data_IF_373687991617
#
_entry.id   IF_373687991617
#
_cell.length_a   1.000
_cell.length_b   1.000
_cell.length_c   1.000
_cell.angle_alpha   90.00
_cell.angle_beta   90.00
_cell.angle_gamma   90.00
#
_symmetry.space_group_name_H-M   'P 1'
#
loop_
_entity.id
_entity.type
_entity.pdbx_description
1 polymer ?
#
# COMPACT_ATOMS: atom_id res chain seq x y z
N UNK A 1 4.56 22.42 18.02
CA UNK A 1 3.43 23.53 17.96
C UNK A 1 3.12 23.86 16.61
N UNK A 2 1.86 23.37 16.10
CA UNK A 2 1.17 23.46 14.99
C UNK A 2 0.75 24.67 14.46
N UNK A 3 1.42 25.89 13.90
CA UNK A 3 1.32 27.06 12.98
C UNK A 3 0.61 26.93 12.00
N UNK A 4 -0.88 26.85 12.37
CA UNK A 4 -2.09 26.77 11.21
C UNK A 4 -1.53 28.28 10.61
N UNK A 5 -1.33 28.27 9.49
CA UNK A 5 -1.15 29.65 8.65
C UNK A 5 -2.51 29.52 7.77
N UNK A 6 -3.01 30.78 7.93
CA UNK A 6 -4.45 31.12 7.36
C UNK A 6 -4.88 30.00 6.31
N UNK A 7 -3.86 29.85 4.98
CA UNK A 7 -3.99 29.06 4.39
C UNK A 7 -4.47 27.56 4.54
N UNK A 8 -3.83 26.92 5.49
CA UNK A 8 -3.60 25.75 5.73
C UNK A 8 -5.15 25.64 6.84
N UNK A 9 -5.68 27.01 7.61
CA UNK A 9 -6.88 26.79 7.75
C UNK A 9 -8.24 26.58 7.40
N UNK A 10 -8.11 27.50 6.01
CA UNK A 10 -9.05 27.78 5.14
C UNK A 10 -9.30 26.47 4.18
N UNK A 11 -7.83 25.67 3.79
CA UNK A 11 -7.87 24.08 3.73
C UNK A 11 -8.76 23.28 4.39
N UNK A 12 -8.28 23.45 5.19
CA UNK A 12 -8.87 22.16 6.60
C UNK A 12 -10.38 22.13 6.81
N UNK A 13 -10.60 23.74 6.82
CA UNK A 13 -12.39 24.10 6.84
C UNK A 13 -13.26 23.86 5.47
N UNK A 14 -12.66 24.09 4.49
CA UNK A 14 -13.12 23.42 3.06
C UNK A 14 -13.23 22.20 3.21
N UNK A 15 -12.73 21.20 3.65
CA UNK A 15 -12.57 19.68 3.46
C UNK A 15 -13.00 18.83 4.68
N UNK A 16 -13.71 19.59 5.86
CA UNK A 16 -14.18 19.14 7.10
C UNK A 16 -15.77 18.53 6.83
N UNK A 17 -16.32 18.73 6.20
CA UNK A 17 -17.30 18.31 5.56
C UNK A 17 -16.76 16.87 5.16
N UNK A 18 -15.95 16.21 4.69
CA UNK A 18 -15.30 14.98 4.35
C UNK A 18 -14.89 14.01 5.59
N UNK A 19 -15.24 14.87 7.01
CA UNK A 19 -14.78 14.27 7.84
C UNK A 19 -16.21 13.43 8.09
N UNK A 20 -16.91 12.76 8.27
CA UNK A 20 -18.27 12.15 8.36
C UNK A 20 -18.03 11.34 7.51
N UNK A 21 -18.01 11.13 6.20
CA UNK A 21 -18.02 10.10 5.33
C UNK A 21 -16.76 9.83 4.75
N UNK A 22 -15.44 10.02 5.01
CA UNK A 22 -14.13 9.40 4.80
C UNK A 22 -13.46 10.14 5.87
N UNK A 23 -13.41 9.92 7.36
CA UNK A 23 -13.00 10.19 8.49
C UNK A 23 -11.00 10.01 8.39
N UNK A 24 -10.76 8.38 7.81
CA UNK A 24 -9.46 8.23 7.47
C UNK A 24 -8.92 8.68 6.28
N UNK A 25 -9.25 8.98 4.87
CA UNK A 25 -8.97 10.00 3.74
C UNK A 25 -8.75 11.29 4.67
N UNK A 26 -9.62 12.30 5.51
CA UNK A 26 -9.64 13.22 6.22
C UNK A 26 -7.93 13.38 6.89
N UNK A 27 -7.77 12.61 7.92
CA UNK A 27 -6.64 12.34 8.84
C UNK A 27 -5.60 11.80 7.74
N UNK A 28 -5.18 11.34 7.04
CA UNK A 28 -4.62 10.89 6.03
C UNK A 28 -4.04 12.21 5.47
N UNK A 29 -5.29 12.96 4.61
CA UNK A 29 -4.61 14.46 4.10
C UNK A 29 -3.80 15.53 4.72
N UNK A 30 -4.52 15.49 6.00
CA UNK A 30 -4.13 16.69 6.77
C UNK A 30 -3.30 16.62 7.84
N UNK A 31 -2.64 15.27 8.50
CA UNK A 31 -1.78 14.62 9.06
C UNK A 31 -0.63 14.09 8.48
N UNK A 32 -1.01 13.28 7.38
CA UNK A 32 0.45 12.83 6.61
C UNK A 32 0.75 13.51 5.31
N UNK A 33 1.89 13.41 4.76
CA UNK A 33 2.93 14.12 3.96
C UNK A 33 1.72 13.48 2.68
N UNK A 34 1.26 14.47 1.95
CA UNK A 34 0.37 14.13 0.63
C UNK A 34 0.92 12.93 -0.34
N UNK A 35 2.11 13.32 -0.22
CA UNK A 35 2.85 12.17 -1.56
C UNK A 35 3.50 10.86 -1.14
N UNK A 36 3.43 11.30 0.46
CA UNK A 36 3.41 9.49 1.26
C UNK A 36 2.20 8.53 0.86
N UNK A 37 1.53 9.32 0.76
CA UNK A 37 -0.32 8.19 0.89
C UNK A 37 -0.70 8.35 -0.34
N UNK A 38 -1.05 8.97 -1.01
CA UNK A 38 -1.49 9.35 -2.12
C UNK A 38 -0.93 9.69 -3.69
N UNK A 39 0.41 9.37 -3.82
CA UNK A 39 1.65 8.46 -4.98
C UNK A 39 0.84 7.48 -5.68
N UNK A 40 0.16 6.40 -5.00
CA UNK A 40 -0.06 5.24 -5.29
C UNK A 40 -1.26 4.54 -4.37
N UNK A 41 -2.25 4.04 -5.15
CA UNK A 41 -3.42 3.69 -4.58
C UNK A 41 -3.57 2.90 -3.80
N UNK A 42 -2.49 1.84 -3.53
CA UNK A 42 -2.05 0.63 -2.54
C UNK A 42 -1.64 1.33 -1.05
N UNK A 43 -1.04 2.44 -1.47
CA UNK A 43 -0.87 3.12 -0.44
C UNK A 43 -2.05 4.01 0.59
N UNK A 44 -3.17 3.40 0.03
CA UNK A 44 -4.48 4.39 0.03
C UNK A 44 -5.67 2.94 0.93
N UNK A 45 -5.46 2.12 -0.06
CA UNK A 45 -5.85 0.87 0.12
C UNK A 45 -5.33 0.28 1.72
N UNK A 46 -3.82 0.04 1.57
CA UNK A 46 -3.30 -0.26 2.99
C UNK A 46 -3.76 0.64 4.08
N UNK A 47 -3.71 1.89 4.00
CA UNK A 47 -4.14 2.56 5.36
C UNK A 47 -5.71 2.64 5.58
N UNK A 48 -6.35 2.19 4.62
CA UNK A 48 -7.58 1.91 5.14
C UNK A 48 -8.25 0.90 5.77
N UNK A 49 -7.28 -0.05 4.71
CA UNK A 49 -8.02 -1.82 5.18
C UNK A 49 -7.08 -2.24 6.32
N UNK A 50 -5.66 -2.20 6.28
CA UNK A 50 -4.88 -2.93 7.48
C UNK A 50 -5.37 -2.14 9.01
N UNK A 51 -5.76 -1.63 9.14
CA UNK A 51 -6.26 -1.10 10.36
C UNK A 51 -7.93 -1.60 10.76
N UNK A 52 -8.11 -1.92 9.96
CA UNK A 52 -9.60 -2.69 10.03
C UNK A 52 -9.12 -4.69 10.19
N UNK A 53 -8.30 -4.74 8.83
CA UNK A 53 -7.54 -6.27 9.11
C UNK A 53 -7.07 -6.45 10.24
N UNK A 54 -6.14 -5.53 11.12
CA UNK A 54 -5.33 -6.07 12.54
C UNK A 54 -6.28 -6.06 13.14
N UNK A 55 -7.55 -4.97 13.17
CA UNK A 55 -8.32 -5.32 14.58
C UNK A 55 -9.01 -6.52 14.50
N UNK A 56 -9.93 -6.66 13.47
CA UNK A 56 -10.89 -7.97 13.38
C UNK A 56 -10.05 -9.48 13.03
N UNK A 57 -8.88 -9.31 12.54
CA UNK A 57 -8.09 -10.85 12.20
C UNK A 57 -7.80 -11.56 13.15
N UNK A 58 -7.55 -11.21 14.66
CA UNK A 58 -7.45 -11.31 15.87
C UNK A 58 -8.63 -12.31 16.92
N UNK A 59 -9.63 -11.92 16.45
CA UNK A 59 -10.95 -12.58 16.80
C UNK A 59 -11.40 -13.63 15.80
N UNK A 60 -11.53 -13.37 14.47
CA UNK A 60 -11.66 -14.59 13.90
C UNK A 60 -10.51 -15.61 14.03
N UNK A 61 -9.17 -15.81 14.51
CA UNK A 61 -8.50 -17.05 14.46
C UNK A 61 -8.45 -17.27 16.17
N UNK A 62 -8.66 -16.13 17.37
CA UNK A 62 -8.48 -16.50 18.69
C UNK A 62 -9.93 -16.16 18.88
N UNK A 63 -11.14 -17.11 18.55
CA UNK A 63 -12.37 -16.52 19.24
C UNK A 63 -12.39 -17.31 20.87
N UNK A 64 -11.96 -17.98 21.48
CA UNK A 64 -12.38 -18.96 22.64
C UNK A 64 -11.47 -18.55 23.73
N UNK A 65 -10.04 -17.71 23.01
CA UNK A 65 -9.13 -17.50 24.21
C UNK A 65 -8.66 -16.21 24.50
N UNK A 66 -8.28 -15.96 25.69
CA UNK A 66 -7.84 -14.60 25.75
C UNK A 66 -6.33 -13.94 24.99
N UNK A 67 -6.20 -14.66 24.00
CA UNK A 67 -5.05 -14.72 22.94
C UNK A 67 -5.58 -13.64 22.06
N UNK A 68 -6.61 -13.36 21.52
CA UNK A 68 -6.89 -12.38 20.89
C UNK A 68 -6.40 -10.74 21.17
N UNK A 69 -6.42 -10.25 22.20
CA UNK A 69 -5.71 -9.72 23.00
C UNK A 69 -3.95 -9.54 22.63
N UNK A 70 -3.79 -11.04 23.24
CA UNK A 70 -2.11 -10.82 23.13
C UNK A 70 -1.86 -10.47 21.66
N UNK A 71 -2.51 -11.19 20.80
CA UNK A 71 -2.00 -11.55 19.28
C UNK A 71 -2.40 -9.92 18.70
N UNK A 72 -3.09 -9.10 19.38
CA UNK A 72 -4.05 -7.43 19.11
C UNK A 72 -2.63 -6.83 19.96
N UNK A 73 -1.72 -6.72 20.66
CA UNK A 73 -0.95 -6.42 21.40
C UNK A 73 0.56 -6.85 20.46
N UNK A 74 0.99 -7.62 20.11
CA UNK A 74 1.93 -8.33 19.53
C UNK A 74 1.73 -7.37 18.39
N UNK A 75 0.36 -7.33 17.50
CA UNK A 75 0.50 -7.26 15.97
C UNK A 75 0.91 -5.04 16.42
N UNK A 76 0.26 -4.86 17.47
CA UNK A 76 0.87 -3.16 17.83
C UNK A 76 2.36 -2.53 17.77
N UNK A 77 3.41 -3.76 18.62
CA UNK A 77 4.25 -3.96 18.77
C UNK A 77 5.06 -4.16 17.68
N UNK A 78 4.35 -4.46 16.71
CA UNK A 78 5.33 -5.01 15.78
C UNK A 78 5.58 -4.20 14.40
N UNK A 79 4.04 -3.30 14.31
CA UNK A 79 3.97 -2.11 13.56
C UNK A 79 4.90 -0.97 14.25
N UNK A 80 4.95 -0.74 15.39
CA UNK A 80 6.05 0.46 15.95
C UNK A 80 7.41 -0.41 15.49
N UNK A 81 7.96 -1.39 15.88
CA UNK A 81 9.54 -1.71 15.84
C UNK A 81 9.37 -1.81 14.06
N UNK A 82 9.12 -2.06 13.46
CA UNK A 82 9.15 -2.24 11.92
C UNK A 82 9.33 -0.51 11.41
N UNK A 83 8.35 0.18 11.91
CA UNK A 83 8.33 1.73 11.67
C UNK A 83 9.75 2.48 12.16
N UNK A 84 10.38 1.99 13.33
CA UNK A 84 11.30 2.11 13.79
C UNK A 84 12.83 1.93 12.90
N UNK A 85 12.93 0.48 12.76
CA UNK A 85 13.87 -0.04 12.14
C UNK A 85 13.74 0.64 10.29
N UNK A 86 12.37 0.72 9.92
CA UNK A 86 12.44 1.45 8.88
C UNK A 86 12.97 2.93 8.35
N UNK A 87 12.62 3.79 9.64
CA UNK A 87 12.80 5.09 10.04
C UNK A 87 14.61 5.53 10.34
N UNK A 88 15.14 4.19 10.79
CA UNK A 88 16.86 3.81 11.11
C UNK A 88 17.58 3.46 9.50
N UNK A 89 17.00 2.92 9.11
CA UNK A 89 17.62 2.54 7.36
C UNK A 89 16.87 3.41 6.49
N UNK A 90 16.60 4.71 6.72
CA UNK A 90 16.30 5.72 5.40
C UNK A 90 17.33 6.97 5.21
N UNK A 91 18.53 6.49 5.73
CA UNK A 91 19.74 6.74 5.29
C UNK A 91 19.55 7.33 3.12
N UNK A 92 18.98 6.22 3.03
CA UNK A 92 18.51 6.62 1.27
C UNK A 92 17.97 7.93 1.22
N UNK A 93 18.25 8.81 0.60
CA UNK A 93 17.78 9.67 0.13
C UNK A 93 16.00 9.61 -1.10
N UNK A 94 16.42 8.98 -1.50
CA UNK A 94 15.50 8.32 -2.72
C UNK A 94 15.49 6.89 -2.55
N UNK A 95 14.10 7.03 -2.88
CA UNK A 95 13.19 5.64 -3.11
C UNK A 95 13.49 4.64 -4.55
N UNK A 96 13.35 3.88 -3.94
CA UNK A 96 14.62 2.96 -5.39
C UNK A 96 12.80 2.31 -5.68
N UNK A 97 12.66 1.74 -7.29
CA UNK A 97 11.80 0.98 -7.85
C UNK A 97 11.89 -0.28 -7.63
N UNK A 98 13.18 -0.60 -7.26
CA UNK A 98 13.30 -1.94 -7.00
C UNK A 98 12.41 -2.46 -5.73
N UNK A 99 12.29 -1.47 -4.65
CA UNK A 99 12.06 -1.68 -3.20
C UNK A 99 10.73 -1.30 -3.22
N UNK A 100 9.98 -0.31 -4.54
CA UNK A 100 8.45 -0.35 -4.31
C UNK A 100 8.16 -1.45 -5.03
N UNK A 101 8.70 -1.89 -6.28
CA UNK A 101 8.11 -3.63 -6.51
C UNK A 101 8.40 -4.88 -5.43
N UNK A 102 9.06 -5.09 -4.58
CA UNK A 102 9.62 -5.78 -3.60
C UNK A 102 8.43 -5.56 -2.60
N UNK A 103 8.07 -4.34 -2.04
CA UNK A 103 7.11 -4.01 -1.55
C UNK A 103 5.62 -4.15 -1.90
N UNK A 104 5.09 -3.88 -2.93
CA UNK A 104 4.33 -4.56 -3.12
C UNK A 104 4.17 -5.32 -3.73
N UNK A 105 4.75 -6.46 -4.05
CA UNK A 105 4.76 -7.83 -4.16
C UNK A 105 4.51 -8.56 -3.10
N UNK A 106 5.28 -8.16 -2.15
CA UNK A 106 5.09 -9.15 -0.56
C UNK A 106 3.89 -8.10 0.30
N UNK A 107 3.26 -7.33 -0.31
CA UNK A 107 2.03 -6.88 0.29
C UNK A 107 0.90 -7.98 -0.61
N UNK A 108 0.92 -7.88 -1.70
CA UNK A 108 -0.14 -8.53 -2.48
C UNK A 108 -0.06 -10.45 -1.85
N UNK A 109 1.39 -11.25 -1.77
CA UNK A 109 1.36 -12.28 -1.22
C UNK A 109 0.55 -12.25 0.45
N UNK A 110 1.38 -11.42 0.89
CA UNK A 110 0.48 -11.70 2.17
C UNK A 110 -1.18 -11.25 2.39
N UNK A 111 -1.48 -10.36 1.62
CA UNK A 111 -3.30 -10.48 1.65
C UNK A 111 -3.69 -12.20 1.33
N UNK A 112 -2.86 -12.58 0.04
CA UNK A 112 -3.49 -14.06 -0.15
C UNK A 112 -3.18 -14.70 0.47
N UNK A 113 -1.74 -14.83 1.24
CA UNK A 113 -1.83 -15.55 2.57
C UNK A 113 -3.02 -15.48 3.77
N UNK A 114 -3.48 -14.55 4.10
CA UNK A 114 -4.48 -14.34 4.88
C UNK A 114 -5.41 -14.52 4.91
N UNK A 115 -5.82 -14.77 3.08
CA UNK A 115 -6.74 -15.14 2.96
C UNK A 115 -7.22 -16.83 2.64
N UNK A 116 -6.34 -17.24 2.20
CA UNK A 116 -5.85 -18.77 2.28
C UNK A 116 -6.22 -19.18 3.61
N UNK A 117 -5.47 -18.57 4.38
CA UNK A 117 -5.02 -18.99 6.13
C UNK A 117 -6.14 -18.88 6.83
N UNK A 118 -7.69 -18.35 6.45
CA UNK A 118 -8.88 -17.61 6.96
C UNK A 118 -9.75 -19.09 6.40
N UNK A 119 -9.64 -19.90 4.92
CA UNK A 119 -10.43 -20.89 4.65
C UNK A 119 -9.94 -21.96 5.08
N UNK A 120 -8.66 -22.02 5.77
CA UNK A 120 -7.91 -23.40 6.12
C UNK A 120 -8.13 -23.61 7.41
N UNK A 121 -8.08 -22.48 8.48
CA UNK A 121 -7.93 -22.30 10.05
C UNK A 121 -8.59 -23.35 10.59
N UNK A 122 -9.60 -23.69 10.18
CA UNK A 122 -10.72 -24.71 10.94
C UNK A 122 -10.63 -26.34 10.34
N UNK A 123 -8.95 -26.48 9.12
CA UNK A 123 -9.28 -27.43 9.05
C UNK A 123 -8.58 -28.62 9.64
N UNK A 124 -8.53 -29.83 9.75
CA UNK A 124 -8.41 -30.54 10.73
C UNK A 124 -6.47 -31.14 10.36
N UNK A 125 -6.52 -30.91 9.24
CA UNK A 125 -4.59 -31.08 8.68
C UNK A 125 -4.48 -30.11 8.95
N UNK A 126 -4.65 -28.70 8.41
CA UNK A 126 -3.92 -27.69 7.83
C UNK A 126 -4.01 -25.91 9.18
N UNK A 127 -5.08 -26.48 10.39
CA UNK A 127 -4.86 -25.64 11.11
C UNK A 127 -3.90 -24.70 11.03
N UNK A 128 -2.82 -25.74 12.00
CA UNK A 128 -1.58 -25.44 12.63
C UNK A 128 -0.61 -24.49 11.50
N UNK A 129 -0.33 -24.76 10.62
CA UNK A 129 -0.35 -24.29 9.30
C UNK A 129 -0.62 -22.84 9.17
N UNK A 130 -1.71 -23.11 8.61
CA UNK A 130 -2.95 -21.37 9.02
C UNK A 130 -2.73 -20.68 9.84
N UNK A 131 -2.84 -20.83 11.13
CA UNK A 131 -2.46 -19.68 12.05
C UNK A 131 -1.01 -19.42 11.88
N UNK A 132 0.06 -20.08 11.43
CA UNK A 132 1.20 -19.54 11.70
C UNK A 132 1.73 -18.89 10.01
N UNK A 133 0.98 -19.54 9.30
CA UNK A 133 0.99 -18.42 8.13
C UNK A 133 0.29 -16.80 8.23
N UNK A 134 -0.68 -17.06 8.89
CA UNK A 134 -1.83 -15.83 9.43
C UNK A 134 -0.51 -14.82 9.78
N UNK A 135 0.19 -15.71 10.69
CA UNK A 135 0.86 -14.52 11.98
C UNK A 135 2.00 -14.07 10.71
N UNK A 136 2.80 -14.57 10.27
CA UNK A 136 3.66 -14.76 9.56
C UNK A 136 3.13 -13.46 7.73
N UNK A 137 2.01 -13.16 7.71
CA UNK A 137 1.31 -12.84 6.58
C UNK A 137 0.95 -10.90 7.07
N UNK A 138 0.58 -11.26 8.67
CA UNK A 138 0.34 -10.03 9.37
C UNK A 138 1.58 -9.21 9.78
N UNK A 139 2.61 -9.58 9.90
CA UNK A 139 4.13 -9.35 10.62
C UNK A 139 4.77 -8.78 8.91
N UNK A 140 4.35 -9.18 8.30
CA UNK A 140 5.66 -8.63 7.12
C UNK A 140 4.63 -8.08 6.12
N UNK A 141 3.48 -7.35 6.36
CA UNK A 141 2.59 -6.61 5.70
C UNK A 141 3.14 -5.05 6.03
N UNK A 142 3.11 -4.65 6.97
CA UNK A 142 3.34 -3.53 7.66
C UNK A 142 5.52 -2.96 7.29
N UNK A 143 6.45 -4.66 7.37
CA UNK A 143 7.64 -4.13 6.67
C UNK A 143 7.00 -4.34 5.18
N UNK A 144 6.68 -4.97 4.29
CA UNK A 144 6.49 -4.43 2.91
C UNK A 144 5.96 -3.23 2.50
N UNK A 145 5.21 -2.66 3.60
CA UNK A 145 5.02 -1.05 3.30
C UNK A 145 5.92 0.13 3.75
N UNK A 146 6.70 -0.65 4.41
CA UNK A 146 7.96 0.25 4.85
C UNK A 146 9.04 -0.06 3.59
N UNK A 147 9.25 -0.75 2.90
CA UNK A 147 9.50 -1.32 1.79
C UNK A 147 9.14 -0.71 0.23
N UNK A 148 7.71 -0.04 0.30
CA UNK A 148 6.98 0.51 -0.72
C UNK A 148 6.66 1.67 -0.17
N UNK A 149 6.73 2.27 1.01
CA UNK A 149 6.53 3.34 1.42
C UNK A 149 7.53 4.56 0.98
N UNK A 150 7.54 5.92 0.77
CA UNK A 150 8.72 6.70 0.79
C UNK A 150 8.42 7.00 1.77
N UNK A 151 8.01 6.78 3.21
CA UNK A 151 7.97 7.37 4.15
C UNK A 151 8.88 8.82 4.54
N UNK A 152 10.21 7.70 4.76
CA UNK A 152 11.55 8.39 4.85
C UNK A 152 12.51 8.61 4.43
N UNK A 153 12.07 8.85 2.97
CA UNK A 153 12.85 9.08 2.10
C UNK A 153 12.47 10.55 1.13
N UNK A 154 13.69 11.21 0.86
CA UNK A 154 13.81 12.96 0.41
C UNK A 154 12.73 12.97 -0.51
N UNK A 155 13.08 11.96 -2.03
CA UNK A 155 12.48 11.89 -3.08
C UNK A 155 11.84 10.61 -3.33
N UNK A 156 10.50 11.21 -3.65
CA UNK A 156 9.33 10.22 -4.07
C UNK A 156 9.32 9.65 -5.26
N UNK A 157 9.67 8.78 -5.93
CA UNK A 157 9.10 8.02 -7.51
C UNK A 157 7.78 7.98 -7.55
N UNK A 158 7.28 8.81 -8.62
CA UNK A 158 6.46 8.76 -9.18
C UNK A 158 6.31 7.95 -10.90
N UNK A 159 5.44 7.73 -11.24
CA UNK A 159 5.07 7.27 -12.63
C UNK A 159 5.17 8.56 -13.35
N UNK A 160 5.62 8.37 -14.52
CA UNK A 160 5.26 9.13 -15.90
C UNK A 160 4.30 8.15 -16.46
N UNK A 161 2.84 8.58 -15.79
CA UNK A 161 1.94 8.07 -16.87
C UNK A 161 1.25 8.80 -18.19
N UNK A 162 1.63 10.08 -18.83
CA UNK A 162 1.50 10.72 -19.84
C UNK A 162 2.39 10.23 -20.83
N UNK A 163 3.48 9.53 -20.25
CA UNK A 163 4.11 8.63 -21.35
C UNK A 163 3.58 7.06 -21.41
N UNK A 164 2.40 6.55 -20.72
CA UNK A 164 2.28 5.05 -20.47
C UNK A 164 0.71 5.26 -21.67
N UNK A 165 0.89 3.72 -22.27
CA UNK A 165 -0.61 3.34 -23.03
C UNK A 165 -1.20 3.13 -22.63
N UNK A 166 -2.18 4.26 -22.24
CA UNK A 166 -3.38 4.60 -21.84
C UNK A 166 -4.48 3.12 -22.15
N UNK A 167 -4.44 2.37 -23.49
CA UNK A 167 -5.20 1.48 -23.77
C UNK A 167 -4.98 -0.17 -22.74
N UNK A 168 -3.54 -0.09 -23.05
CA UNK A 168 -2.85 -1.02 -21.95
C UNK A 168 -3.27 -1.18 -20.85
N UNK A 169 -3.04 -0.27 -19.87
CA UNK A 169 -3.43 0.04 -18.75
C UNK A 169 -5.07 -0.56 -18.40
N UNK A 170 -5.94 0.22 -19.40
CA UNK A 170 -6.82 -0.17 -19.13
C UNK A 170 -7.54 -1.57 -19.17
N UNK A 171 -6.85 -2.13 -20.16
CA UNK A 171 -7.38 -3.44 -20.65
C UNK A 171 -6.61 -4.15 -19.32
N UNK A 172 -5.54 -4.10 -18.79
CA UNK A 172 -5.01 -4.83 -17.90
C UNK A 172 -5.82 -4.76 -16.44
N UNK A 173 -5.94 -3.27 -15.82
CA UNK A 173 -7.04 -2.90 -14.84
C UNK A 173 -8.50 -4.08 -15.28
N UNK A 174 -8.66 -4.12 -16.11
CA UNK A 174 -10.26 -4.78 -16.77
C UNK A 174 -10.12 -6.31 -16.51
N UNK A 175 -9.08 -6.85 -16.67
CA UNK A 175 -8.36 -8.45 -16.46
C UNK A 175 -8.69 -8.32 -15.19
N UNK A 176 -7.69 -7.13 -14.54
CA UNK A 176 -7.21 -7.90 -13.11
C UNK A 176 -8.77 -7.74 -11.94
N UNK A 177 -9.50 -6.57 -12.83
CA UNK A 177 -10.40 -6.48 -12.16
C UNK A 177 -11.72 -7.48 -11.70
N UNK A 178 -11.69 -8.18 -13.26
CA UNK A 178 -12.65 -9.15 -13.63
C UNK A 178 -12.27 -10.23 -12.45
N UNK A 179 -11.39 -10.55 -12.32
CA UNK A 179 -10.22 -11.63 -11.61
C UNK A 179 -10.74 -11.49 -10.10
N UNK A 180 -10.46 -10.64 -9.52
CA UNK A 180 -10.82 -9.96 -8.47
C UNK A 180 -12.28 -9.98 -7.87
N UNK A 181 -13.12 -9.75 -8.40
CA UNK A 181 -14.67 -9.68 -8.93
C UNK A 181 -14.91 -11.12 -8.71
N UNK A 182 -14.38 -11.79 -9.53
CA UNK A 182 -14.98 -13.21 -9.32
C UNK A 182 -14.52 -13.76 -7.86
N UNK A 183 -12.90 -13.69 -7.64
CA UNK A 183 -12.89 -14.26 -6.11
C UNK A 183 -13.49 -13.50 -5.45
N UNK A 184 -13.95 -12.30 -5.21
CA UNK A 184 -15.39 -11.51 -4.70
C UNK A 184 -16.42 -12.65 -4.60
N UNK A 185 -16.80 -12.33 -5.20
CA UNK A 185 -18.19 -13.59 -5.74
C UNK A 185 -18.20 -14.36 -4.89
N UNK A 186 -17.32 -15.42 -5.42
CA UNK A 186 -17.05 -17.08 -4.91
C UNK A 186 -16.59 -16.36 -2.90
N UNK A 187 -15.63 -15.83 -2.72
CA UNK A 187 -15.79 -15.43 -1.17
C UNK A 187 -17.07 -15.44 -0.04
N UNK A 188 -18.01 -14.68 -0.83
CA UNK A 188 -19.28 -14.06 -0.39
C UNK A 188 -20.29 -15.56 -0.06
N UNK A 189 -20.04 -16.55 -0.91
CA UNK A 189 -20.67 -17.85 -0.76
C UNK A 189 -19.88 -18.90 0.52
N UNK A 190 -18.91 -18.66 0.64
CA UNK A 190 -18.07 -19.61 1.14
C UNK A 190 -17.83 -19.55 2.77
N UNK A 191 -17.53 -17.92 3.22
CA UNK A 191 -17.04 -17.74 4.60
C UNK A 191 -18.07 -16.36 5.21
N UNK A 192 -18.13 -17.33 6.69
CA UNK A 192 -18.80 -16.35 7.64
C UNK A 192 -17.86 -15.12 7.79
N UNK A 193 -16.56 -15.29 7.11
CA UNK A 193 -15.64 -13.97 7.81
C UNK A 193 -15.48 -12.99 6.25
N UNK A 194 -16.62 -13.10 5.48
CA UNK A 194 -16.65 -13.00 3.90
C UNK A 194 -16.42 -11.22 4.08
N UNK A 195 -16.57 -10.43 4.81
CA UNK A 195 -16.49 -8.90 4.94
C UNK A 195 -15.05 -8.58 4.98
N UNK A 196 -14.27 -9.21 5.89
CA UNK A 196 -12.86 -9.34 5.94
C UNK A 196 -11.83 -9.78 4.48
N UNK A 197 -12.67 -10.86 4.78
CA UNK A 197 -11.87 -11.48 2.85
C UNK A 197 -12.01 -10.46 1.85
N UNK A 198 -13.50 -9.67 1.59
CA UNK A 198 -13.86 -8.74 0.78
C UNK A 198 -13.14 -7.69 0.98
N UNK A 199 -12.66 -7.01 1.95
CA UNK A 199 -11.66 -5.84 2.04
C UNK A 199 -10.37 -6.56 2.02
N UNK A 200 -9.89 -7.60 1.78
CA UNK A 200 -8.60 -8.02 1.45
C UNK A 200 -8.31 -8.14 -0.14
N UNK A 201 -9.56 -8.31 -0.80
CA UNK A 201 -9.29 -8.97 -1.86
C UNK A 201 -9.73 -7.16 -2.84
N UNK A 202 -10.34 -7.05 -2.10
CA UNK A 202 -10.29 -5.01 -2.46
C UNK A 202 -8.64 -4.78 -2.66
N UNK A 203 -8.34 -4.21 -0.99
CA UNK A 203 -6.51 -3.97 -0.95
C UNK A 203 -5.67 -4.71 -2.10
N UNK A 204 -5.60 -6.13 -2.24
CA UNK A 204 -4.84 -7.06 -3.58
C UNK A 204 -5.63 -6.45 -4.82
N UNK A 205 -6.39 -6.15 -4.96
CA UNK A 205 -6.42 -5.48 -6.38
C UNK A 205 -5.81 -3.85 -7.13
N UNK A 206 -5.34 -3.18 -5.56
CA UNK A 206 -5.45 -2.26 -5.76
C UNK A 206 -3.34 -2.72 -5.89
N UNK A 207 -3.22 -3.20 -4.44
CA UNK A 207 -1.94 -3.33 -4.52
C UNK A 207 -1.68 -4.23 -6.21
N UNK A 208 -2.16 -5.26 -6.71
CA UNK A 208 -1.86 -5.96 -8.47
C UNK A 208 -1.84 -4.53 -9.16
N UNK A 209 -2.97 -3.41 -9.29
CA UNK A 209 -2.25 -2.63 -10.47
C UNK A 209 -1.31 -2.11 -10.16
N UNK A 210 -1.07 -1.63 -8.80
CA UNK A 210 0.49 -0.70 -8.95
C UNK A 210 1.75 -1.41 -9.01
N UNK A 211 1.47 -3.07 -8.62
CA UNK A 211 2.55 -3.32 -8.92
C UNK A 211 2.78 -3.97 -10.57
N UNK A 212 1.58 -3.80 -11.10
CA UNK A 212 1.59 -4.43 -12.74
C UNK A 212 2.33 -2.79 -13.26
N UNK A 213 1.57 -1.49 -13.02
CA UNK A 213 2.24 -0.69 -13.05
C UNK A 213 3.79 0.01 -13.04
N UNK A 214 4.06 -0.26 -11.64
CA UNK A 214 6.19 -0.12 -11.19
C UNK A 214 6.66 -1.30 -12.37
N UNK A 215 5.81 -2.28 -12.70
CA UNK A 215 6.69 -3.48 -13.15
C UNK A 215 6.76 -3.29 -15.20
N UNK A 216 5.88 -2.48 -15.26
CA UNK A 216 5.60 -2.33 -16.95
C UNK A 216 5.62 -0.61 -16.80
N UNK A 217 6.20 0.45 -16.09
CA UNK A 217 6.71 1.83 -16.48
C UNK A 217 7.76 1.84 -17.10
N UNK A 218 7.92 2.34 -17.73
CA UNK A 218 9.21 2.55 -19.13
C UNK A 218 9.97 3.68 -18.59
N UNK A 219 9.18 5.02 -17.85
CA UNK A 219 9.75 6.25 -17.00
C UNK A 219 9.37 6.49 -16.20
N UNK A 220 10.28 7.11 -15.16
CA UNK A 220 9.58 7.43 -13.90
C UNK A 220 10.38 8.84 -13.38
N UNK A 221 10.22 9.64 -12.71
CA UNK A 221 10.12 10.83 -11.65
C UNK A 221 10.83 10.70 -10.82
N UNK A 222 11.67 11.58 -9.79
CA UNK A 222 11.92 11.67 -8.27
C UNK A 222 11.40 12.92 -7.98
N UNK A 223 10.60 13.23 -7.27
CA UNK A 223 10.45 14.80 -7.02
C UNK A 223 10.40 14.70 -5.10
N UNK A 224 10.45 16.07 -4.77
CA UNK A 224 10.64 15.97 -3.28
C UNK A 224 9.09 15.90 -2.59
N UNK A 225 8.84 15.86 -1.68
CA UNK A 225 8.02 15.91 -1.12
C UNK A 225 7.09 16.59 -0.68
N UNK A 226 5.86 17.09 -0.73
CA UNK A 226 5.14 18.51 -0.52
C UNK A 226 4.02 17.77 0.41
N UNK A 227 3.95 18.29 1.53
CA UNK A 227 2.84 17.90 2.24
C UNK A 227 1.13 18.37 1.66
N UNK A 228 0.89 19.32 1.19
CA UNK A 228 -0.70 19.26 0.30
C UNK A 228 -0.43 19.79 -1.19
N UNK A 229 -1.48 18.72 -1.63
CA UNK A 229 -1.85 18.86 -3.03
C UNK A 229 -1.41 20.33 -3.65
N UNK A 230 -1.90 21.15 -3.15
CA UNK A 230 -1.40 22.87 -3.52
C UNK A 230 -0.19 23.07 -3.60
N UNK A 231 0.69 22.76 -3.21
CA UNK A 231 2.31 22.53 -2.85
C UNK A 231 2.85 22.65 -3.97
N UNK A 232 2.32 21.87 -4.94
CA UNK A 232 3.39 21.10 -5.99
C UNK A 232 4.41 21.76 -6.88
N UNK A 233 5.28 20.39 -6.18
CA UNK A 233 6.84 21.62 -6.41
C UNK A 233 7.43 21.27 -7.87
N UNK A 234 8.93 21.37 -7.62
CA UNK A 234 9.74 21.60 -8.74
C UNK A 234 9.71 19.66 -9.28
N UNK A 235 10.28 19.14 -11.06
CA UNK A 235 10.69 17.98 -11.46
C UNK A 235 12.25 18.55 -11.23
N UNK A 236 12.76 17.45 -9.84
CA UNK A 236 14.55 17.33 -10.04
C UNK A 236 14.58 16.43 -10.82
N UNK A 237 14.47 15.28 -11.05
CA UNK A 237 15.23 14.05 -11.40
C UNK A 237 13.88 13.51 -12.68
N UNK A 238 14.23 13.39 -13.94
CA UNK A 238 13.30 12.18 -14.22
C UNK A 238 14.18 11.13 -15.36
N UNK A 239 13.71 9.86 -14.88
CA UNK A 239 14.86 8.32 -15.39
C UNK A 239 13.57 8.09 -16.55
N UNK A 240 14.15 7.89 -17.77
CA UNK A 240 13.75 7.55 -19.07
C UNK A 240 14.41 5.89 -18.99
N UNK A 241 13.76 5.00 -18.98
CA UNK A 241 13.95 3.54 -19.67
C UNK A 241 13.75 2.99 -20.91
N UNK A 242 14.56 3.43 -21.63
CA UNK A 242 14.05 2.62 -23.23
C UNK A 242 14.91 1.88 -23.81
N UNK A 243 13.96 0.60 -23.38
CA UNK A 243 13.97 -0.38 -23.80
C UNK A 243 14.46 -0.26 -25.59
N UNK A 244 15.59 -0.53 -25.90
CA UNK A 244 16.10 -0.70 -28.19
C UNK A 244 15.15 -2.30 -27.96
N UNK A 245 15.04 -2.27 -29.67
CA UNK A 245 14.63 -3.40 -30.11
C UNK A 245 15.41 -4.79 -30.07
N UNK A 246 16.92 -4.78 -29.66
CA UNK A 246 17.71 -5.35 -29.20
C UNK A 246 18.35 -5.73 -27.71
N UNK A 247 17.47 -5.06 -27.01
CA UNK A 247 17.33 -5.44 -25.24
C UNK A 247 18.09 -4.93 -24.50
N UNK A 248 18.97 -4.15 -24.97
CA UNK A 248 19.72 -3.06 -24.11
C UNK A 248 18.94 -2.15 -23.51
N UNK A 249 19.09 -2.25 -21.92
CA UNK A 249 18.73 -0.83 -21.59
C UNK A 249 19.59 0.29 -21.45
N UNK A 250 18.90 1.54 -22.57
CA UNK A 250 19.99 2.41 -22.19
C UNK A 250 19.21 3.86 -21.03
N UNK A 251 19.82 3.68 -20.03
CA UNK A 251 19.61 4.74 -18.99
C UNK A 251 20.01 6.30 -18.98
N UNK A 252 19.13 7.17 -19.78
CA UNK A 252 18.94 8.36 -19.89
C UNK A 252 19.27 9.01 -18.21
N UNK A 253 20.50 9.10 -17.88
CA UNK A 253 20.50 10.13 -16.57
C UNK A 253 20.62 11.22 -16.86
N UNK A 254 20.13 12.43 -16.89
CA UNK A 254 20.72 14.18 -16.84
C UNK A 254 19.72 14.75 -16.01
N UNK A 255 20.68 15.98 -15.57
CA UNK A 255 20.99 16.53 -14.61
C UNK A 255 19.76 17.20 -14.05
N UNK A 256 20.02 17.88 -12.65
CA UNK A 256 19.26 18.54 -12.04
C UNK A 256 18.93 20.19 -13.06
N UNK A 257 17.57 20.30 -13.46
CA UNK A 257 17.07 21.57 -13.46
C UNK A 257 17.22 22.61 -12.41
#
# INVERSE_FOLDING_TARGET
MLIINEKRGNYMLRELWKLPFNPIYFFLKHFCVYTMTFTFASSIAFWHSYPFVFLISPFIFYPEHDFWFLALVCNIFWCMYVSSIAQEWSDLKVQKMRDVRIGLAGMLISVWVIIGSIFTKDSLHYWKISYTLYQIAMFSMPAFMAFFSSKYKKYFLQIDFDKYPYHKMIKFISIIGTIHVSFAAYFIQWSIAYLLILILTVTSFFFSVDLYTVMTAKSYMFREHYHYDWESQEILYHEEIVQTPDGKQTTIQWSML
#
